data_IF_616738776341
#
_entry.id   IF_616738776341
#
_cell.length_a   1.000
_cell.length_b   1.000
_cell.length_c   1.000
_cell.angle_alpha   90.00
_cell.angle_beta   90.00
_cell.angle_gamma   90.00
#
_symmetry.space_group_name_H-M   'P 1'
#
loop_
_entity.id
_entity.type
_entity.pdbx_description
1 polymer ?
#
# COMPACT_ATOMS: atom_id res chain seq x y z
N UNK A 1 -23.11 47.38 1.99
CA UNK A 1 -21.17 47.01 1.05
C UNK A 1 -19.84 46.17 2.03
N UNK A 2 -20.57 46.75 3.60
CA UNK A 2 -19.54 45.46 4.38
C UNK A 2 -20.05 44.35 4.45
N UNK A 3 -21.80 43.60 4.04
CA UNK A 3 -21.78 42.29 4.16
C UNK A 3 -21.56 41.54 3.14
N UNK A 4 -21.44 41.86 1.64
CA UNK A 4 -20.94 41.15 0.50
C UNK A 4 -19.32 40.95 0.54
N UNK A 5 -18.62 41.92 0.71
CA UNK A 5 -17.04 41.74 1.18
C UNK A 5 -16.67 40.70 2.30
N UNK A 6 -17.19 40.37 3.58
CA UNK A 6 -17.27 39.25 4.68
C UNK A 6 -17.71 38.18 3.82
N UNK A 7 -19.03 38.15 3.41
CA UNK A 7 -19.28 36.27 3.10
C UNK A 7 -18.20 36.52 1.47
N UNK A 8 -17.78 36.99 0.56
CA UNK A 8 -16.95 36.47 0.00
C UNK A 8 -15.34 36.13 0.27
N UNK A 9 -15.05 36.78 1.85
CA UNK A 9 -13.68 36.76 2.16
C UNK A 9 -13.91 34.92 3.20
N UNK A 10 -14.94 34.57 3.71
CA UNK A 10 -15.57 33.71 4.05
C UNK A 10 -15.84 32.46 3.37
N UNK A 11 -16.03 32.38 2.07
CA UNK A 11 -15.90 31.65 0.98
C UNK A 11 -14.86 31.27 0.29
N UNK A 12 -13.76 32.23 0.08
CA UNK A 12 -12.12 32.53 -0.02
C UNK A 12 -11.81 31.46 0.39
N UNK A 13 -11.77 31.86 1.95
CA UNK A 13 -11.10 31.02 3.19
C UNK A 13 -11.61 29.40 3.62
N UNK A 14 -12.97 29.44 3.07
CA UNK A 14 -13.93 27.98 3.23
C UNK A 14 -13.00 26.91 1.91
N UNK A 15 -12.96 27.36 0.72
CA UNK A 15 -11.94 27.06 -0.76
C UNK A 15 -10.64 26.68 -0.10
N UNK A 16 -9.95 27.81 0.02
CA UNK A 16 -8.23 27.61 0.79
C UNK A 16 -8.32 26.39 1.76
N UNK A 17 -9.32 26.19 3.01
CA UNK A 17 -9.01 24.84 3.63
C UNK A 17 -9.34 23.79 3.17
N UNK A 18 -10.48 23.57 2.21
CA UNK A 18 -11.29 22.67 1.53
C UNK A 18 -9.09 22.05 0.48
N UNK A 19 -9.15 23.02 -0.64
CA UNK A 19 -7.49 22.67 -1.17
C UNK A 19 -6.48 21.96 -0.22
N UNK A 20 -6.35 23.05 0.61
CA UNK A 20 -5.17 22.41 1.39
C UNK A 20 -5.53 20.90 2.28
N UNK A 21 -6.97 20.99 2.91
CA UNK A 21 -7.12 19.57 3.21
C UNK A 21 -7.26 18.27 2.20
N UNK A 22 -7.33 18.64 0.72
CA UNK A 22 -7.12 17.36 0.15
C UNK A 22 -6.00 17.59 -0.20
N UNK A 23 -4.96 18.45 -0.24
CA UNK A 23 -3.85 18.53 -0.74
C UNK A 23 -3.08 17.51 0.61
N UNK A 24 -3.19 18.02 1.87
CA UNK A 24 -2.68 17.13 3.17
C UNK A 24 -3.42 15.40 2.99
N UNK A 25 -4.47 15.69 2.54
CA UNK A 25 -5.41 13.86 2.37
C UNK A 25 -4.68 13.11 1.54
N UNK A 26 -4.14 14.08 -0.02
CA UNK A 26 -3.71 13.29 -0.68
C UNK A 26 -2.28 12.85 -0.36
N UNK A 27 -1.43 13.76 0.13
CA UNK A 27 0.11 13.37 0.67
C UNK A 27 0.31 12.39 1.71
N UNK A 28 -0.89 12.37 2.71
CA UNK A 28 -1.54 11.22 2.95
C UNK A 28 -1.49 9.79 2.61
N UNK A 29 -2.15 9.91 2.10
CA UNK A 29 -2.54 8.73 0.99
C UNK A 29 -1.68 8.47 0.72
N UNK A 30 -0.48 9.02 -0.23
CA UNK A 30 0.63 8.92 -0.94
C UNK A 30 1.74 8.05 0.17
N UNK A 31 2.00 8.79 1.25
CA UNK A 31 2.88 8.57 1.86
C UNK A 31 2.46 7.07 2.54
N UNK A 32 0.95 6.63 3.12
CA UNK A 32 0.46 5.19 3.22
C UNK A 32 1.05 4.43 2.24
N UNK A 33 0.63 4.71 0.97
CA UNK A 33 0.97 3.64 -0.54
C UNK A 33 2.40 3.36 -0.19
N UNK A 34 2.83 4.74 -0.67
CA UNK A 34 4.71 4.64 -0.39
C UNK A 34 5.25 3.58 0.40
N UNK A 35 4.69 3.76 1.55
CA UNK A 35 4.95 2.45 2.77
C UNK A 35 4.87 1.19 2.36
N UNK A 36 3.35 0.83 2.23
CA UNK A 36 3.21 -0.13 1.91
C UNK A 36 3.14 -0.40 0.80
N UNK A 37 3.83 -0.08 -0.14
CA UNK A 37 4.69 -0.93 -1.27
C UNK A 37 6.36 -1.23 -1.43
N UNK A 38 6.38 -0.22 -0.61
CA UNK A 38 7.96 -0.33 -0.13
C UNK A 38 7.95 -1.50 0.29
N UNK A 39 7.60 -1.75 1.91
CA UNK A 39 7.40 -3.50 2.40
C UNK A 39 7.40 -4.60 2.04
N UNK A 40 6.14 -4.90 0.71
CA UNK A 40 6.10 -5.22 -0.15
C UNK A 40 6.99 -5.71 -0.96
N UNK A 41 7.60 -4.76 -1.75
CA UNK A 41 8.40 -5.08 -2.80
C UNK A 41 10.01 -5.54 -2.28
N UNK A 42 10.08 -4.85 -0.44
CA UNK A 42 11.52 -5.11 0.24
C UNK A 42 11.42 -6.58 0.69
N UNK A 43 9.92 -7.28 0.69
CA UNK A 43 9.92 -8.31 1.28
C UNK A 43 10.15 -8.94 -0.10
N UNK A 44 9.60 -9.21 -0.83
CA UNK A 44 9.90 -10.21 -2.47
C UNK A 44 11.09 -9.83 -3.10
N UNK A 45 12.11 -8.60 -3.30
CA UNK A 45 13.20 -8.41 -4.07
C UNK A 45 14.25 -7.62 -3.45
N UNK A 46 13.97 -7.14 -2.30
CA UNK A 46 15.31 -7.02 -1.38
C UNK A 46 14.55 -4.86 -1.62
N UNK A 47 15.65 -4.23 -0.88
CA UNK A 47 15.31 -3.04 -0.47
C UNK A 47 15.32 -1.88 -1.45
N UNK A 48 16.67 -2.43 -2.69
CA UNK A 48 16.72 -1.36 -3.93
C UNK A 48 15.59 -1.44 -4.72
N UNK A 49 15.36 -3.05 -4.88
CA UNK A 49 13.27 -2.86 -6.01
C UNK A 49 12.78 -2.77 -5.46
N UNK A 50 12.44 -2.22 -3.96
CA UNK A 50 11.44 -1.79 -3.40
C UNK A 50 11.67 -0.01 -3.50
N UNK A 51 12.43 0.42 -3.51
CA UNK A 51 12.70 1.89 -3.73
C UNK A 51 12.19 2.53 -4.35
N UNK A 52 13.12 1.57 -6.00
CA UNK A 52 12.52 2.12 -7.47
C UNK A 52 11.08 1.25 -7.86
N UNK A 53 10.57 0.20 -7.32
CA UNK A 53 9.22 0.33 -7.62
C UNK A 53 8.44 1.32 -7.24
N UNK A 54 8.61 1.37 -5.82
CA UNK A 54 7.34 2.25 -5.08
C UNK A 54 7.61 3.81 -5.72
N UNK A 55 8.93 4.47 -6.15
CA UNK A 55 9.19 5.58 -6.81
C UNK A 55 8.46 5.70 -8.19
N UNK A 56 8.28 4.79 -8.35
CA UNK A 56 7.83 4.59 -10.28
C UNK A 56 6.29 4.75 -10.41
N UNK A 57 5.74 3.69 -9.57
CA UNK A 57 4.18 3.56 -9.35
C UNK A 57 3.82 4.68 -9.06
N UNK A 58 4.28 6.08 -7.90
CA UNK A 58 3.69 6.82 -7.98
C UNK A 58 3.94 8.09 -8.53
N UNK A 59 4.45 8.24 -9.36
CA UNK A 59 5.18 9.37 -10.39
C UNK A 59 4.56 8.51 -11.61
N UNK A 60 4.19 7.61 -11.84
CA UNK A 60 3.00 7.23 -12.85
C UNK A 60 1.66 7.72 -12.03
N UNK A 61 1.24 7.16 -10.93
CA UNK A 61 -0.03 7.40 -10.52
C UNK A 61 -0.41 8.74 -10.56
N UNK A 62 0.58 9.85 -10.05
CA UNK A 62 0.64 11.16 -10.22
C UNK A 62 0.47 11.85 -11.09
N UNK A 63 1.14 11.21 -12.93
CA UNK A 63 1.23 11.29 -14.10
C UNK A 63 -0.22 11.03 -14.56
N UNK A 64 -0.73 9.93 -14.24
CA UNK A 64 -2.36 9.69 -14.42
C UNK A 64 -3.18 10.69 -14.14
N UNK A 65 -3.44 11.01 -12.69
CA UNK A 65 -3.74 11.95 -12.23
C UNK A 65 -3.91 13.53 -12.55
N UNK A 66 -2.58 13.80 -13.17
CA UNK A 66 -2.21 14.84 -14.13
C UNK A 66 -3.25 15.03 -15.42
N UNK A 67 -3.20 13.92 -16.05
CA UNK A 67 -3.40 13.77 -17.38
C UNK A 67 -5.02 13.99 -17.05
N UNK A 68 -5.48 13.09 -15.71
CA UNK A 68 -7.07 13.29 -15.66
C UNK A 68 -7.36 14.70 -15.50
N UNK A 69 -7.04 16.07 -15.53
CA UNK A 69 -6.97 17.10 -14.83
C UNK A 69 -7.02 18.20 -15.90
N UNK A 70 -5.85 17.94 -16.94
CA UNK A 70 -5.56 18.59 -17.97
C UNK A 70 -6.12 18.17 -19.40
N UNK A 71 -6.09 17.01 -19.78
CA UNK A 71 -7.18 16.65 -20.82
C UNK A 71 -8.50 16.00 -20.89
N UNK A 72 -9.28 16.62 -21.47
CA UNK A 72 -10.73 15.91 -21.37
C UNK A 72 -10.77 15.05 -23.07
N UNK A 73 -11.94 14.38 -23.39
CA UNK A 73 -12.43 13.49 -24.65
C UNK A 73 -11.49 11.95 -23.98
N UNK A 74 -11.34 11.28 -25.49
CA UNK A 74 -10.50 10.46 -25.41
C UNK A 74 -9.16 10.39 -24.86
N UNK A 75 -8.65 10.97 -24.44
CA UNK A 75 -7.04 10.85 -23.76
C UNK A 75 -7.58 11.03 -22.14
N UNK A 76 -8.60 11.82 -21.61
CA UNK A 76 -8.82 11.92 -20.22
C UNK A 76 -8.96 10.07 -19.73
N UNK A 77 -10.24 9.70 -20.84
CA UNK A 77 -10.36 8.38 -20.44
C UNK A 77 -9.31 7.58 -20.15
N UNK A 78 -8.28 7.87 -20.93
CA UNK A 78 -6.85 6.76 -20.65
C UNK A 78 -6.21 7.01 -19.99
N UNK A 79 -6.19 8.14 -19.33
CA UNK A 79 -5.71 8.41 -17.93
C UNK A 79 -6.44 8.20 -16.73
N UNK A 80 -7.96 7.96 -16.91
CA UNK A 80 -8.77 7.15 -15.67
C UNK A 80 -8.53 5.74 -16.26
N UNK A 81 -8.40 5.24 -16.52
CA UNK A 81 -8.29 3.65 -16.99
C UNK A 81 -6.92 2.92 -16.29
N UNK A 82 -6.26 4.32 -16.91
CA UNK A 82 -4.29 3.50 -16.28
C UNK A 82 -4.45 4.22 -15.08
N UNK A 83 -4.69 5.56 -14.30
CA UNK A 83 -5.25 5.59 -13.14
C UNK A 83 -5.78 4.58 -12.46
N UNK A 84 -6.61 3.92 -12.44
CA UNK A 84 -7.53 2.59 -11.95
C UNK A 84 -6.83 1.58 -11.95
N UNK A 85 -6.04 1.41 -12.63
CA UNK A 85 -4.93 0.06 -12.93
C UNK A 85 -4.36 0.35 -11.72
N UNK A 86 -3.48 1.19 -11.95
CA UNK A 86 -2.74 1.44 -11.03
C UNK A 86 -3.24 1.50 -9.21
N UNK A 87 -4.12 1.82 -9.28
CA UNK A 87 -4.74 2.00 -7.94
C UNK A 87 -4.94 1.11 -7.13
N UNK A 88 -5.61 0.30 -8.15
CA UNK A 88 -6.49 -1.30 -7.94
C UNK A 88 -5.16 -2.22 -7.07
N UNK A 89 -4.06 -2.17 -8.34
CA UNK A 89 -3.06 -2.68 -8.05
C UNK A 89 -2.10 -2.21 -6.62
N UNK A 90 -1.98 -1.47 -6.73
CA UNK A 90 -1.67 -0.55 -5.19
C UNK A 90 -2.24 -0.71 -4.04
N UNK A 91 -3.57 -1.08 -4.00
CA UNK A 91 -4.86 -1.22 -3.11
C UNK A 91 -4.43 -2.86 -2.70
N UNK A 92 -3.99 -3.22 -3.82
CA UNK A 92 -3.78 -4.94 -3.41
C UNK A 92 -2.59 -4.99 -2.58
N UNK A 93 -1.47 -4.69 -3.26
CA UNK A 93 -0.31 -4.70 -2.84
C UNK A 93 -0.34 -4.23 -1.34
N UNK A 94 -0.66 -3.29 -0.58
CA UNK A 94 -1.03 -2.51 0.35
C UNK A 94 -1.66 -3.34 1.25
N UNK A 95 -2.90 -4.31 1.09
CA UNK A 95 -3.64 -5.61 1.91
C UNK A 95 -2.81 -6.55 2.04
N UNK A 96 -2.25 -7.41 0.77
CA UNK A 96 -0.91 -7.92 1.17
C UNK A 96 0.14 -7.53 2.28
N UNK A 97 0.63 -6.41 1.98
CA UNK A 97 1.62 -6.14 3.09
C UNK A 97 0.83 -5.96 4.34
N UNK A 98 -0.18 -5.31 4.09
CA UNK A 98 -0.91 -5.26 5.86
C UNK A 98 -0.88 -6.60 6.22
N UNK A 99 -1.45 -7.41 5.70
CA UNK A 99 -1.45 -8.85 6.31
C UNK A 99 -0.56 -9.47 6.25
N UNK A 100 0.48 -9.33 5.68
CA UNK A 100 1.95 -9.70 6.33
C UNK A 100 2.21 -9.15 7.62
N UNK A 101 2.11 -8.20 7.81
CA UNK A 101 2.42 -7.35 8.62
C UNK A 101 1.78 -7.50 10.01
N UNK A 102 0.48 -7.69 10.15
CA UNK A 102 -0.46 -8.48 10.96
C UNK A 102 0.29 -9.89 11.47
N UNK A 103 0.37 -10.89 10.40
CA UNK A 103 1.06 -12.23 10.55
C UNK A 103 2.48 -12.42 11.58
N UNK A 104 3.21 -11.23 10.87
CA UNK A 104 4.50 -10.99 11.05
C UNK A 104 4.66 -11.15 12.64
N UNK A 105 4.07 -9.89 13.37
CA UNK A 105 3.38 -10.11 15.06
C UNK A 105 2.74 -11.31 15.53
N UNK A 106 1.78 -11.64 14.62
CA UNK A 106 1.49 -13.18 15.43
C UNK A 106 2.47 -14.28 15.21
N UNK A 107 3.34 -14.30 14.49
CA UNK A 107 4.81 -15.14 14.29
C UNK A 107 5.37 -14.93 15.10
N UNK A 108 6.01 -14.12 15.86
CA UNK A 108 7.08 -13.26 16.83
C UNK A 108 6.49 -14.00 18.09
N UNK A 109 5.19 -14.03 18.52
CA UNK A 109 3.97 -14.19 19.55
C UNK A 109 4.53 -15.61 19.73
N UNK A 110 3.90 -16.38 18.53
CA UNK A 110 4.14 -17.37 18.77
C UNK A 110 5.56 -18.27 18.98
N UNK A 111 6.48 -18.14 18.01
CA UNK A 111 7.72 -18.27 19.06
C UNK A 111 7.89 -18.20 20.41
N UNK A 112 7.60 -17.36 20.78
CA UNK A 112 7.80 -17.08 21.91
C UNK A 112 6.93 -17.88 23.13
N UNK A 113 5.65 -17.65 22.58
CA UNK A 113 5.14 -19.28 23.37
C UNK A 113 5.23 -20.38 23.30
N UNK A 114 5.87 -20.99 22.15
CA UNK A 114 6.82 -22.87 21.73
C UNK A 114 7.92 -22.57 22.19
N UNK A 115 8.59 -21.53 22.67
CA UNK A 115 9.69 -21.48 23.81
C UNK A 115 9.85 -21.67 24.71
N UNK A 116 8.25 -21.20 25.35
CA UNK A 116 8.17 -21.30 27.00
C UNK A 116 7.68 -22.14 27.04
N UNK A 117 6.60 -23.09 26.09
CA UNK A 117 6.25 -24.31 26.39
C UNK A 117 7.16 -25.38 26.45
N UNK A 118 8.23 -25.43 25.98
CA UNK A 118 9.44 -26.04 25.69
C UNK A 118 10.48 -26.15 26.73
N UNK A 119 10.21 -25.02 27.27
CA UNK A 119 11.06 -24.53 28.88
C UNK A 119 10.47 -25.44 29.47
N UNK A 120 8.74 -25.61 29.96
CA UNK A 120 7.96 -26.09 30.65
C UNK A 120 7.91 -27.83 30.73
N UNK A 121 8.02 -28.28 29.50
CA UNK A 121 8.42 -29.44 29.50
C UNK A 121 9.55 -30.13 29.99
N UNK A 122 10.74 -29.21 29.77
CA UNK A 122 12.20 -29.45 29.72
C UNK A 122 11.90 -29.41 31.59
N UNK A 123 11.50 -28.59 32.25
CA UNK A 123 11.00 -28.38 33.73
C UNK A 123 10.70 -29.67 34.14
N UNK A 124 9.25 -29.80 33.54
CA UNK A 124 8.66 -31.25 34.12
C UNK A 124 9.42 -32.60 33.81
N UNK A 125 10.45 -32.55 32.46
CA UNK A 125 11.07 -34.27 32.38
C UNK A 125 12.40 -33.73 33.17
N UNK A 126 13.32 -32.35 33.69
CA UNK A 126 13.96 -32.59 34.95
C UNK A 126 13.33 -32.86 36.50
N UNK A 127 12.03 -32.50 36.62
CA UNK A 127 11.39 -33.20 37.95
C UNK A 127 11.29 -34.71 38.04
N UNK A 128 10.74 -35.25 36.72
CA UNK A 128 10.31 -36.83 36.63
C UNK A 128 12.05 -37.47 36.79
N UNK A 129 12.96 -37.12 35.71
CA UNK A 129 13.66 -37.46 36.03
C UNK A 129 14.54 -37.75 37.04
N UNK A 130 14.66 -36.57 38.29
CA UNK A 130 15.37 -36.61 39.66
C UNK A 130 14.47 -37.40 40.37
N UNK A 131 13.12 -37.93 40.22
CA UNK A 131 12.06 -38.49 41.17
C UNK A 131 12.62 -40.24 40.26
N UNK A 132 12.33 -40.60 39.65
CA UNK A 132 12.96 -41.66 38.86
C UNK A 132 14.64 -42.02 39.47
N UNK A 133 15.49 -40.80 39.40
CA UNK A 133 16.68 -41.36 40.03
C UNK A 133 16.85 -42.06 41.32
N UNK A 134 16.11 -40.80 42.12
CA UNK A 134 16.16 -41.55 43.60
C UNK A 134 15.59 -42.89 43.87
N UNK A 135 14.16 -42.83 42.85
CA UNK A 135 14.10 -44.51 43.30
C UNK A 135 14.89 -45.46 42.81
N UNK A 136 15.48 -45.27 41.35
CA UNK A 136 16.75 -45.83 40.93
C UNK A 136 17.72 -46.47 41.98
N UNK A 137 18.34 -45.10 42.70
CA UNK A 137 19.37 -44.90 43.83
C UNK A 137 18.92 -45.84 45.31
N UNK A 138 17.82 -45.91 45.23
CA UNK A 138 17.20 -46.74 46.74
C UNK A 138 16.94 -48.23 46.75
N UNK A 139 16.46 -49.11 45.17
CA UNK A 139 16.33 -49.84 44.37
C UNK A 139 17.79 -50.96 44.37
N UNK A 140 18.92 -49.92 44.08
CA UNK A 140 20.54 -50.35 44.02
C UNK A 140 21.14 -50.41 45.27
N UNK A 141 20.51 -49.54 46.24
CA UNK A 141 21.18 -49.80 47.61
C UNK A 141 20.76 -51.15 47.99
N UNK A 142 19.33 -51.38 47.98
CA UNK A 142 18.27 -53.20 48.52
C UNK A 142 19.19 -53.91 47.62
N UNK A 143 19.43 -53.91 46.26
CA UNK A 143 20.48 -54.63 45.74
C UNK A 143 21.58 -55.31 45.98
N UNK A 144 22.49 -53.57 46.81
CA UNK A 144 23.69 -54.61 47.22
C UNK A 144 23.42 -54.87 48.17
N UNK A 145 22.48 -54.60 49.16
CA UNK A 145 22.50 -54.92 50.90
C UNK A 145 21.97 -56.71 50.60
N UNK A 146 20.98 -56.86 49.45
CA UNK A 146 20.53 -58.32 48.88
C UNK A 146 21.96 -59.71 48.30
N UNK A 147 22.83 -58.58 47.53
CA UNK A 147 23.87 -59.29 46.89
C UNK A 147 24.88 -59.53 48.26
N UNK A 148 25.01 -58.98 49.03
CA UNK A 148 25.78 -59.29 50.07
C UNK A 148 25.10 -60.25 50.70
N UNK A 149 24.27 -60.41 51.13
CA UNK A 149 23.73 -61.41 52.01
C UNK A 149 23.35 -63.11 50.82
N UNK A 150 23.65 -62.62 49.62
CA UNK A 150 23.97 -63.78 48.89
C UNK A 150 24.88 -64.32 49.00
N UNK A 151 25.80 -63.53 48.90
CA UNK A 151 27.38 -63.79 48.79
C UNK A 151 27.44 -64.44 50.77
N UNK A 152 27.05 -64.17 51.78
CA UNK A 152 26.96 -64.79 52.78
C UNK A 152 26.62 -65.99 53.14
N UNK A 153 25.46 -66.66 51.68
CA UNK A 153 24.34 -67.13 52.05
C UNK A 153 24.32 -68.23 50.63
N UNK A 154 25.02 -68.76 49.64
CA UNK A 154 24.93 -68.53 48.52
C UNK A 154 23.77 -69.65 48.17
N UNK A 155 23.03 -70.67 48.85
CA UNK A 155 22.45 -71.39 48.30
C UNK A 155 21.05 -70.95 48.98
N UNK A 156 21.14 -69.97 49.18
CA UNK A 156 19.27 -69.02 50.10
C UNK A 156 18.85 -68.88 48.16
N UNK A 157 17.48 -69.12 48.43
CA UNK A 157 16.68 -69.36 47.60
C UNK A 157 16.08 -68.27 47.48
N UNK A 158 15.38 -67.81 48.70
CA UNK A 158 14.98 -66.43 49.37
C UNK A 158 15.64 -65.26 48.70
N UNK A 159 17.07 -64.72 48.97
CA UNK A 159 17.74 -63.72 48.77
C UNK A 159 17.62 -63.68 46.67
N UNK A 160 18.41 -64.99 46.01
CA UNK A 160 18.44 -65.25 44.90
C UNK A 160 17.44 -64.94 44.25
N UNK A 161 15.39 -64.98 44.80
CA UNK A 161 14.45 -64.53 44.25
C UNK A 161 14.37 -63.06 44.67
N UNK A 162 14.90 -62.71 45.63
CA UNK A 162 14.68 -61.09 45.87
C UNK A 162 15.60 -60.07 45.17
N UNK A 163 17.25 -60.72 45.00
CA UNK A 163 17.71 -59.76 43.74
C UNK A 163 17.28 -60.22 42.50
N UNK A 164 16.57 -61.17 41.64
CA UNK A 164 15.83 -60.96 40.53
C UNK A 164 14.88 -59.55 40.69
N UNK A 165 13.77 -60.13 41.78
CA UNK A 165 12.98 -59.40 41.79
C UNK A 165 13.30 -57.71 41.55
N UNK A 166 14.52 -57.27 42.70
CA UNK A 166 14.96 -56.47 42.53
C UNK A 166 15.40 -55.41 40.92
N UNK A 167 16.38 -56.47 40.48
CA UNK A 167 17.40 -55.85 39.41
C UNK A 167 15.71 -56.39 38.41
N UNK A 168 14.87 -56.69 38.27
CA UNK A 168 13.71 -56.39 37.55
C UNK A 168 12.88 -54.90 37.71
N UNK A 169 13.24 -54.36 38.71
CA UNK A 169 12.31 -53.08 39.29
C UNK A 169 13.20 -52.26 38.95
N UNK A 170 14.76 -52.32 39.55
CA UNK A 170 15.42 -51.57 38.91
C UNK A 170 15.50 -51.00 36.84
N UNK A 171 15.15 -52.38 36.21
CA UNK A 171 15.15 -51.95 34.68
C UNK A 171 13.98 -51.73 33.98
N UNK A 172 12.92 -51.83 34.89
CA UNK A 172 11.26 -51.28 34.25
C UNK A 172 11.63 -49.70 34.45
N UNK A 173 12.23 -49.13 36.04
CA UNK A 173 12.16 -47.82 36.30
C UNK A 173 12.89 -46.83 35.40
N UNK A 174 13.96 -47.67 35.16
CA UNK A 174 15.15 -47.39 33.64
C UNK A 174 14.33 -47.01 32.52
N UNK A 175 13.32 -47.95 32.12
CA UNK A 175 12.58 -47.88 30.99
C UNK A 175 11.75 -46.79 30.93
N UNK A 176 10.80 -46.95 31.74
CA UNK A 176 10.08 -45.75 32.37
C UNK A 176 10.39 -44.31 32.15
N UNK A 177 11.49 -43.67 32.85
CA UNK A 177 12.47 -42.98 32.21
C UNK A 177 12.69 -42.72 31.48
N UNK A 178 12.86 -43.46 30.39
CA UNK A 178 13.82 -43.49 29.01
C UNK A 178 12.58 -42.97 27.86
N UNK A 179 11.48 -43.62 27.91
CA UNK A 179 10.11 -43.72 27.74
C UNK A 179 9.84 -42.20 27.83
N UNK A 180 9.49 -41.84 28.80
CA UNK A 180 9.25 -40.17 29.17
C UNK A 180 10.17 -39.56 28.81
N UNK A 181 11.01 -39.21 29.14
CA UNK A 181 12.02 -38.53 28.57
C UNK A 181 12.48 -38.46 26.94
N UNK A 182 11.88 -39.51 26.31
CA UNK A 182 11.89 -39.57 24.69
C UNK A 182 10.47 -39.19 24.34
N UNK A 183 9.35 -38.90 24.95
CA UNK A 183 8.26 -38.35 24.48
C UNK A 183 8.67 -36.80 23.90
N UNK A 184 7.44 -36.67 22.62
CA UNK A 184 7.58 -35.36 22.37
C UNK A 184 6.45 -35.30 22.35
N UNK A 185 5.46 -34.10 22.96
CA UNK A 185 4.54 -34.09 22.71
C UNK A 185 3.57 -33.48 21.65
N UNK A 186 2.67 -33.65 20.88
CA UNK A 186 1.98 -33.15 19.66
C UNK A 186 0.97 -32.48 20.60
N UNK A 187 0.53 -32.42 21.60
CA UNK A 187 -0.31 -31.22 22.41
C UNK A 187 0.40 -30.62 23.98
N UNK A 188 1.10 -29.93 23.68
CA UNK A 188 2.45 -29.27 24.64
C UNK A 188 1.48 -28.99 26.52
N UNK A 189 -0.08 -28.14 25.59
CA UNK A 189 -0.55 -27.36 26.62
C UNK A 189 -1.21 -28.97 27.62
N UNK A 190 -1.59 -29.71 27.05
CA UNK A 190 -2.45 -30.71 27.82
C UNK A 190 -1.42 -31.93 28.42
N UNK A 191 -0.38 -32.00 27.70
CA UNK A 191 0.56 -32.65 28.31
C UNK A 191 1.57 -32.15 29.79
N UNK A 192 1.45 -30.73 29.21
CA UNK A 192 2.18 -30.42 30.70
C UNK A 192 1.32 -29.91 31.61
N UNK A 193 -0.11 -29.72 31.81
CA UNK A 193 -1.50 -30.03 32.70
C UNK A 193 -1.33 -31.24 33.19
N UNK A 194 -1.11 -32.33 31.84
CA UNK A 194 -1.12 -33.47 32.60
C UNK A 194 0.00 -34.53 33.40
N UNK A 195 1.14 -33.94 33.16
CA UNK A 195 2.67 -34.30 33.52
C UNK A 195 2.39 -33.22 34.75
N UNK A 196 2.65 -31.93 34.95
CA UNK A 196 2.87 -31.07 36.11
C UNK A 196 1.66 -31.78 37.32
N UNK A 197 0.48 -31.68 37.14
CA UNK A 197 -0.51 -32.57 38.00
C UNK A 197 0.09 -34.17 38.51
N UNK A 198 0.72 -35.17 37.65
CA UNK A 198 1.64 -36.29 38.67
C UNK A 198 2.24 -35.84 39.24
N UNK A 199 3.25 -34.73 38.63
CA UNK A 199 4.41 -34.62 39.65
C UNK A 199 4.08 -33.27 40.84
N UNK A 200 2.85 -33.10 41.33
CA UNK A 200 2.40 -31.80 42.10
C UNK A 200 3.39 -30.54 41.55
N UNK A 201 3.79 -29.90 40.57
CA UNK A 201 4.27 -29.03 39.91
C UNK A 201 2.90 -28.03 39.97
N UNK A 202 3.13 -26.67 40.43
CA UNK A 202 2.14 -25.25 39.83
C UNK A 202 3.10 -25.09 39.35
N UNK A 203 1.99 -24.62 37.76
CA UNK A 203 2.90 -23.75 36.88
C UNK A 203 1.77 -22.70 36.22
N UNK A 204 2.34 -21.79 36.12
CA UNK A 204 1.14 -20.57 35.96
C UNK A 204 0.18 -20.72 34.29
N UNK A 205 -0.77 -20.61 34.05
CA UNK A 205 -1.05 -20.51 32.83
C UNK A 205 -1.20 -19.77 31.88
N UNK A 206 -0.03 -20.51 30.78
CA UNK A 206 0.27 -19.59 29.61
C UNK A 206 -1.13 -18.98 29.05
N UNK A 207 -1.35 -17.84 29.30
CA UNK A 207 -2.38 -17.15 28.52
C UNK A 207 -2.25 -17.22 26.66
N UNK A 208 -2.83 -18.24 25.85
CA UNK A 208 -2.71 -18.50 24.60
C UNK A 208 -4.14 -18.13 23.91
N UNK A 209 -3.83 -16.53 23.61
CA UNK A 209 -4.61 -16.60 22.13
C UNK A 209 -4.47 -17.32 21.34
N UNK A 210 -5.53 -18.40 20.58
CA UNK A 210 -5.11 -18.74 19.72
C UNK A 210 -4.83 -18.04 18.40
N UNK A 211 -4.15 -18.22 17.29
CA UNK A 211 -4.53 -17.85 15.91
C UNK A 211 -3.68 -18.40 15.26
N UNK A 212 -3.68 -19.06 13.73
CA UNK A 212 -3.32 -20.05 13.67
C UNK A 212 -2.28 -19.46 11.85
N UNK A 213 -0.51 -19.83 12.17
CA UNK A 213 -0.24 -19.68 10.80
C UNK A 213 0.37 -18.48 9.85
N UNK A 214 1.37 -18.41 9.32
CA UNK A 214 2.48 -18.34 8.15
C UNK A 214 2.25 -16.75 7.63
N UNK A 215 3.04 -16.14 7.62
CA UNK A 215 2.74 -14.33 7.70
C UNK A 215 2.64 -14.07 5.84
N UNK A 216 3.87 -14.32 4.81
CA UNK A 216 3.54 -13.84 3.98
C UNK A 216 3.52 -14.76 2.60
N UNK A 217 3.47 -16.37 2.93
CA UNK A 217 3.53 -17.35 1.81
C UNK A 217 2.47 -17.74 2.42
N UNK A 218 1.53 -17.43 3.50
CA UNK A 218 0.27 -17.52 3.16
C UNK A 218 -0.64 -16.66 2.60
N UNK A 219 0.09 -15.08 2.79
CA UNK A 219 -0.62 -14.19 3.12
C UNK A 219 -0.98 -14.26 1.30
N UNK A 220 0.33 -14.27 0.38
CA UNK A 220 0.17 -14.48 -1.33
C UNK A 220 -0.52 -15.66 -1.67
N UNK A 221 -0.60 -16.69 -0.75
CA UNK A 221 -1.36 -17.88 -1.65
C UNK A 221 -2.56 -17.81 -1.06
N UNK A 222 -2.93 -17.32 0.07
CA UNK A 222 -4.96 -17.18 0.43
C UNK A 222 -5.45 -15.85 -0.61
N UNK A 223 -4.19 -14.82 -0.97
CA UNK A 223 -4.88 -13.70 -1.75
C UNK A 223 -4.72 -14.00 -3.16
N UNK A 224 -3.55 -14.41 -3.75
CA UNK A 224 -3.27 -14.92 -5.01
C UNK A 224 -3.32 -16.43 -5.76
N UNK A 225 -3.26 -17.25 -4.53
CA UNK A 225 -3.92 -18.78 -4.67
C UNK A 225 -2.13 -18.97 -5.44
N UNK A 226 -1.05 -18.78 -5.11
CA UNK A 226 -0.08 -18.90 -6.12
C UNK A 226 1.32 -19.08 -5.50
N UNK A 227 2.20 -20.02 -5.86
CA UNK A 227 3.58 -20.37 -4.62
C UNK A 227 4.11 -19.07 -5.04
N UNK A 228 5.04 -18.77 -3.88
CA UNK A 228 6.00 -17.95 -3.73
C UNK A 228 6.76 -17.56 -4.67
N UNK A 229 7.01 -18.55 -5.86
CA UNK A 229 7.65 -18.32 -6.78
C UNK A 229 7.11 -17.97 -8.37
N UNK A 230 5.99 -18.26 -8.38
CA UNK A 230 5.27 -17.98 -8.93
C UNK A 230 4.44 -16.55 -8.58
N UNK A 231 4.53 -16.21 -7.86
CA UNK A 231 3.65 -14.64 -7.88
C UNK A 231 5.14 -14.10 -7.57
N UNK A 232 6.40 -14.30 -7.28
CA UNK A 232 7.80 -13.27 -7.78
C UNK A 232 7.43 -13.20 -9.41
N UNK A 233 7.50 -14.41 -9.89
CA UNK A 233 7.54 -13.94 -11.57
C UNK A 233 6.17 -13.37 -11.99
N UNK A 234 5.12 -13.72 -12.15
CA UNK A 234 4.08 -12.85 -11.88
C UNK A 234 4.19 -11.50 -11.65
N UNK A 235 4.80 -10.90 -10.06
CA UNK A 235 4.89 -9.76 -10.26
C UNK A 235 5.67 -8.83 -11.26
N UNK A 236 7.07 -8.92 -11.42
CA UNK A 236 8.03 -9.45 -12.06
C UNK A 236 7.63 -8.83 -13.56
N UNK A 237 6.76 -10.16 -13.95
CA UNK A 237 6.06 -9.77 -15.05
C UNK A 237 5.05 -8.41 -15.53
N UNK A 238 4.34 -8.12 -14.42
CA UNK A 238 3.40 -7.41 -14.20
C UNK A 238 4.04 -6.07 -13.87
N UNK A 239 5.11 -5.74 -13.59
CA UNK A 239 5.83 -4.72 -13.01
C UNK A 239 6.60 -4.23 -14.65
N UNK A 240 7.00 -5.22 -15.48
CA UNK A 240 7.73 -4.87 -16.81
C UNK A 240 6.31 -4.25 -17.36
N UNK A 241 5.58 -4.93 -17.73
CA UNK A 241 4.16 -4.50 -18.51
C UNK A 241 3.77 -2.82 -18.02
N UNK A 242 3.69 -2.34 -16.71
CA UNK A 242 2.99 -0.97 -16.29
C UNK A 242 4.20 0.09 -16.54
N UNK A 243 5.44 -0.21 -16.22
CA UNK A 243 6.69 0.28 -16.79
C UNK A 243 6.83 0.67 -18.12
N UNK A 244 6.70 -0.01 -18.81
CA UNK A 244 6.53 -0.02 -20.63
C UNK A 244 5.19 0.75 -20.96
N UNK A 245 4.00 0.52 -20.75
CA UNK A 245 2.93 0.80 -20.66
C UNK A 245 2.89 2.43 -20.37
N UNK A 246 3.62 2.72 -19.22
CA UNK A 246 3.88 4.15 -18.22
C UNK A 246 4.41 4.49 -19.66
N UNK A 247 6.16 4.06 -19.54
CA UNK A 247 6.47 4.60 -20.72
C UNK A 247 6.20 5.57 -22.37
N UNK A 248 5.36 4.51 -23.01
CA UNK A 248 4.38 4.84 -23.62
C UNK A 248 3.22 6.05 -23.23
N UNK A 249 2.70 5.79 -22.16
CA UNK A 249 2.04 6.81 -21.08
C UNK A 249 2.42 8.21 -21.63
N UNK A 250 3.49 8.38 -20.52
CA UNK A 250 4.25 9.36 -20.36
C UNK A 250 4.74 10.19 -22.06
N UNK A 251 5.12 8.73 -22.31
CA UNK A 251 5.82 9.60 -24.32
C UNK A 251 4.56 10.38 -24.88
N UNK A 252 3.57 9.97 -24.81
CA UNK A 252 1.97 10.41 -25.68
C UNK A 252 1.32 11.82 -24.70
N UNK A 253 2.17 11.81 -23.72
CA UNK A 253 2.10 13.07 -23.03
C UNK A 253 3.46 14.21 -22.97
N UNK A 254 4.76 13.63 -23.47
CA UNK A 254 5.59 14.89 -24.03
C UNK A 254 5.18 15.20 -24.90
N UNK A 255 4.54 14.94 -26.35
CA UNK A 255 3.79 15.36 -27.47
C UNK A 255 2.94 16.41 -27.06
N UNK A 256 2.21 16.91 -26.25
CA UNK A 256 1.49 17.75 -26.10
C UNK A 256 1.70 18.64 -25.06
N UNK A 257 3.11 18.81 -25.26
CA UNK A 257 3.96 20.01 -24.75
C UNK A 257 2.95 21.71 -24.68
N UNK A 258 2.29 21.51 -25.50
CA UNK A 258 1.18 22.81 -25.63
C UNK A 258 -0.33 22.07 -25.36
N UNK A 259 -0.67 22.83 -23.98
CA UNK A 259 -1.73 23.08 -23.79
C UNK A 259 -2.93 22.83 -24.92
N UNK A 260 -3.69 22.04 -25.52
CA UNK A 260 -4.69 21.52 -26.07
C UNK A 260 -5.61 22.09 -25.74
N UNK A 261 -5.71 22.69 -24.33
CA UNK A 261 -6.35 23.16 -23.37
C UNK A 261 -6.35 24.85 -23.06
N UNK A 262 -6.64 25.73 -24.16
CA UNK A 262 -6.83 26.96 -23.57
C UNK A 262 -8.51 26.25 -23.51
N UNK A 263 -9.04 26.68 -22.56
CA UNK A 263 -11.06 26.70 -22.74
C UNK A 263 -11.71 26.93 -24.27
N UNK A 264 -11.39 26.24 -24.87
CA UNK A 264 -12.54 26.24 -26.26
C UNK A 264 -13.90 26.71 -26.06
N UNK A 265 -14.20 27.77 -25.44
CA UNK A 265 -15.90 28.18 -25.58
C UNK A 265 -16.41 27.51 -26.74
N UNK A 266 -16.66 26.48 -26.35
CA UNK A 266 -18.02 26.05 -27.29
C UNK A 266 -17.88 26.92 -29.23
N UNK A 267 -17.17 26.32 -29.65
CA UNK A 267 -17.42 26.44 -30.93
C UNK A 267 -18.26 27.83 -31.66
N UNK A 268 -18.43 28.98 -30.67
CA UNK A 268 -18.98 30.21 -31.40
C UNK A 268 -17.37 31.14 -31.44
N UNK A 269 -17.49 31.07 -33.07
CA UNK A 269 -16.39 32.24 -33.46
C UNK A 269 -16.95 33.65 -32.54
N UNK A 270 -15.55 33.94 -32.19
CA UNK A 270 -15.49 35.38 -31.82
C UNK A 270 -16.73 36.38 -31.83
N UNK A 271 -16.81 35.83 -33.67
CA UNK A 271 -18.15 36.98 -33.82
C UNK A 271 -19.23 36.75 -33.88
N UNK A 272 -19.47 35.52 -33.56
CA UNK A 272 -20.96 34.48 -32.93
C UNK A 272 -21.00 35.45 -31.84
N UNK A 273 -19.95 35.34 -30.79
CA UNK A 273 -20.55 36.19 -29.74
C UNK A 273 -20.24 37.45 -29.50
N UNK A 274 -19.82 38.20 -30.45
CA UNK A 274 -19.85 39.19 -30.32
C UNK A 274 -21.53 39.62 -30.97
N UNK A 275 -21.59 39.21 -31.86
CA UNK A 275 -23.03 39.24 -32.44
C UNK A 275 -24.16 39.29 -31.70
N UNK A 276 -23.98 38.33 -31.24
CA UNK A 276 -25.18 37.82 -30.09
C UNK A 276 -25.18 39.23 -29.15
N UNK A 277 -23.96 39.90 -28.45
CA UNK A 277 -24.06 40.97 -27.43
C UNK A 277 -23.90 41.98 -27.75
N UNK A 278 -23.65 42.68 -28.82
CA UNK A 278 -23.54 43.91 -29.73
C UNK A 278 -23.94 44.31 -31.05
N UNK A 279 -24.16 45.52 -31.50
CA UNK A 279 -24.54 45.74 -33.32
C UNK A 279 -23.50 45.66 -33.87
N UNK A 280 -23.96 45.07 -35.02
CA UNK A 280 -23.42 44.46 -36.33
C UNK A 280 -22.12 45.92 -36.72
N UNK A 281 -22.81 46.94 -36.47
CA UNK A 281 -22.42 48.28 -37.19
C UNK A 281 -21.09 48.33 -35.78
N UNK A 282 -21.52 48.43 -34.63
CA UNK A 282 -20.52 48.50 -33.76
C UNK A 282 -19.26 47.31 -33.75
N UNK A 283 -19.95 46.45 -34.06
CA UNK A 283 -18.34 45.13 -34.03
C UNK A 283 -17.81 45.41 -35.26
N UNK A 284 -18.27 45.68 -36.57
CA UNK A 284 -17.57 46.15 -38.33
C UNK A 284 -16.66 47.44 -37.73
N UNK A 285 -17.23 48.24 -36.82
CA UNK A 285 -16.33 49.96 -36.22
C UNK A 285 -15.22 49.52 -35.67
N UNK A 286 -15.59 48.55 -34.73
CA UNK A 286 -14.66 48.02 -34.19
C UNK A 286 -13.20 47.29 -34.85
N UNK A 287 -13.41 46.32 -35.86
CA UNK A 287 -12.77 45.84 -36.62
C UNK A 287 -11.91 46.84 -37.55
N UNK A 288 -12.61 47.77 -38.30
CA UNK A 288 -12.47 48.83 -39.24
C UNK A 288 -11.17 49.72 -38.98
N UNK A 289 -11.41 50.01 -37.41
CA UNK A 289 -10.17 50.53 -36.33
C UNK A 289 -9.21 50.28 -36.22
N UNK A 290 -9.20 48.59 -35.83
CA UNK A 290 -8.04 47.95 -34.64
C UNK A 290 -7.62 47.26 -35.68
N UNK A 291 -7.98 46.60 -36.85
CA UNK A 291 -7.65 45.33 -37.84
C UNK A 291 -6.38 45.68 -38.08
N UNK A 292 -5.91 46.82 -38.50
CA UNK A 292 -4.66 46.86 -39.13
C UNK A 292 -3.65 47.29 -37.79
N UNK A 293 -3.49 47.98 -36.67
CA UNK A 293 -2.75 48.13 -35.39
C UNK A 293 -2.49 46.95 -35.15
N UNK A 294 -3.75 45.89 -34.83
CA UNK A 294 -3.60 44.17 -34.29
C UNK A 294 -2.84 43.57 -35.19
N UNK A 295 -2.81 43.67 -36.53
CA UNK A 295 -2.14 42.63 -37.73
C UNK A 295 -0.71 43.24 -37.37
N UNK A 296 -0.36 44.53 -36.95
CA UNK A 296 0.60 45.10 -37.55
C UNK A 296 1.59 44.88 -35.88
N UNK A 297 1.29 45.15 -35.03
CA UNK A 297 1.80 45.12 -33.60
C UNK A 297 1.13 43.71 -32.66
N UNK A 298 -0.20 43.05 -32.89
CA UNK A 298 -0.39 41.83 -31.49
C UNK A 298 -0.78 42.26 -30.49
N UNK A 299 -1.33 43.60 -30.36
CA UNK A 299 -1.73 43.98 -29.47
C UNK A 299 -3.17 44.73 -29.72
N UNK A 300 -4.19 44.88 -28.55
CA UNK A 300 -5.52 45.26 -28.51
C UNK A 300 -5.80 46.84 -28.17
N UNK A 301 -6.05 47.27 -28.99
CA UNK A 301 -5.94 49.27 -28.49
C UNK A 301 -6.41 49.46 -26.85
N UNK A 302 -5.78 50.44 -26.46
CA UNK A 302 -6.00 51.14 -25.48
C UNK A 302 -7.49 51.15 -25.18
N UNK A 303 -7.75 50.83 -23.74
CA UNK A 303 -9.30 51.48 -23.69
C UNK A 303 -9.43 53.35 -23.87
N UNK A 304 -8.45 54.07 -23.79
CA UNK A 304 -8.21 55.56 -24.28
C UNK A 304 -8.65 56.11 -25.27
N UNK A 305 -8.29 54.96 -26.42
CA UNK A 305 -8.14 55.16 -27.74
C UNK A 305 -9.66 54.56 -28.66
N UNK A 306 -10.26 54.11 -27.88
CA UNK A 306 -12.48 53.91 -28.55
C UNK A 306 -12.61 54.42 -27.42
N UNK A 307 -13.96 55.21 -28.17
CA UNK A 307 -15.11 55.92 -27.89
C UNK A 307 -15.34 55.02 -26.89
N UNK A 308 -16.12 55.75 -26.10
CA UNK A 308 -17.37 54.75 -24.75
C UNK A 308 -18.15 53.75 -25.25
N UNK A 309 -18.37 53.84 -26.42
CA UNK A 309 -19.35 52.81 -27.40
C UNK A 309 -18.40 51.65 -27.67
N UNK A 310 -17.56 51.71 -28.22
CA UNK A 310 -16.58 50.30 -28.29
C UNK A 310 -15.68 49.86 -27.01
N UNK A 311 -15.48 50.01 -26.12
CA UNK A 311 -14.86 49.63 -25.08
C UNK A 311 -15.19 48.58 -24.15
N UNK A 312 -16.81 48.02 -24.86
CA UNK A 312 -17.24 47.22 -24.10
C UNK A 312 -16.72 46.09 -25.10
N UNK A 313 -16.75 45.95 -26.47
CA UNK A 313 -16.09 44.71 -27.35
C UNK A 313 -15.17 44.73 -26.93
N UNK A 314 -13.62 45.64 -26.68
CA UNK A 314 -12.94 45.66 -26.36
C UNK A 314 -12.34 44.41 -24.87
N UNK A 315 -12.75 44.84 -23.72
CA UNK A 315 -13.39 44.69 -22.69
C UNK A 315 -13.37 43.15 -22.43
N UNK A 316 -14.53 42.97 -23.50
CA UNK A 316 -14.78 41.50 -23.38
C UNK A 316 -14.28 40.41 -23.89
N UNK A 317 -13.08 41.07 -25.27
CA UNK A 317 -12.23 40.08 -25.99
C UNK A 317 -11.29 39.99 -25.04
N UNK A 318 -10.62 41.01 -24.12
CA UNK A 318 -9.76 40.45 -23.16
C UNK A 318 -10.14 39.81 -21.62
N UNK A 319 -11.26 39.87 -21.08
CA UNK A 319 -11.89 39.20 -20.47
C UNK A 319 -12.01 37.77 -20.73
N UNK A 320 -12.34 37.47 -21.79
CA UNK A 320 -12.70 35.98 -22.61
C UNK A 320 -11.34 35.80 -22.97
N UNK A 321 -10.26 36.32 -23.12
CA UNK A 321 -8.95 35.95 -23.54
C UNK A 321 -9.02 34.98 -24.66
N UNK A 322 -9.68 35.64 -25.56
CA UNK A 322 -9.75 35.06 -27.57
C UNK A 322 -8.35 35.21 -27.81
N UNK A 323 -7.84 33.71 -28.66
CA UNK A 323 -6.54 33.49 -29.11
C UNK A 323 -6.14 34.48 -29.72
N UNK A 324 -5.26 35.29 -30.03
CA UNK A 324 -4.59 35.99 -30.74
C UNK A 324 -4.50 35.45 -32.10
N UNK A 325 -4.48 34.31 -32.27
CA UNK A 325 -4.33 33.80 -34.11
C UNK A 325 -5.98 34.27 -34.49
N UNK A 326 -6.62 33.51 -34.04
CA UNK A 326 -8.38 34.14 -34.31
C UNK A 326 -8.65 35.27 -34.53
N UNK A 327 -7.85 36.25 -33.91
CA UNK A 327 -8.00 37.81 -33.57
C UNK A 327 -7.74 38.35 -34.60
N UNK A 328 -6.63 37.56 -35.17
CA UNK A 328 -5.50 38.27 -36.21
C UNK A 328 -6.04 37.85 -37.69
N UNK A 329 -6.82 36.48 -37.90
CA UNK A 329 -7.75 36.05 -38.84
C UNK A 329 -8.89 36.87 -39.49
N UNK A 330 -9.78 36.93 -38.23
CA UNK A 330 -10.66 37.73 -38.03
C UNK A 330 -10.38 39.41 -38.34
N UNK A 331 -9.47 39.88 -38.00
CA UNK A 331 -9.16 41.19 -38.43
C UNK A 331 -8.67 41.28 -40.37
N UNK A 332 -7.86 39.96 -40.45
CA UNK A 332 -8.01 39.71 -41.95
C UNK A 332 -9.12 39.81 -42.91
N UNK A 333 -10.03 39.13 -42.31
CA UNK A 333 -11.25 39.20 -42.58
C UNK A 333 -12.01 40.20 -43.16
N UNK A 334 -11.70 41.09 -41.98
CA UNK A 334 -12.31 42.97 -42.23
C UNK A 334 -11.98 43.47 -43.36
N UNK A 335 -10.62 43.53 -43.27
CA UNK A 335 -9.44 44.22 -44.46
C UNK A 335 -9.61 43.91 -45.22
N UNK A 336 -9.70 42.30 -45.96
CA UNK A 336 -10.35 41.79 -47.63
C UNK A 336 -11.09 42.09 -47.87
N UNK A 337 -12.48 41.92 -47.06
CA UNK A 337 -14.06 41.89 -47.34
C UNK A 337 -14.11 43.73 -48.07
N UNK A 338 -13.64 44.55 -47.25
CA UNK A 338 -13.98 45.71 -47.15
C UNK A 338 -13.36 46.73 -48.09
N UNK A 339 -11.97 46.16 -48.52
CA UNK A 339 -11.62 46.92 -49.67
C UNK A 339 -11.87 46.49 -51.04
N UNK A 340 -13.03 45.92 -50.99
CA UNK A 340 -13.88 46.22 -52.77
C UNK A 340 -15.40 46.85 -52.33
N UNK A 341 -15.33 47.95 -51.02
CA UNK A 341 -16.31 48.99 -50.84
C UNK A 341 -16.83 50.18 -50.90
N UNK A 342 -14.71 50.74 -51.33
CA UNK A 342 -14.60 51.47 -51.13
C UNK A 342 -13.60 52.09 -52.25
N UNK A 343 -13.73 51.40 -53.59
CA UNK A 343 -13.22 52.18 -55.05
C UNK A 343 -14.58 52.51 -55.53
#
# INVERSE_FOLDING_TARGET
MKNSIDKYRKSSLLNQVRVWGLIILTLSLTALSVKAQYHFWNGLFGAETAVIASTVFEVLRLASLYALLRWDGYKRVIGITYYLGIALFCGSVAITSWYSEIIEIHSAQNAFLSKEYQYRIEKIKAAFAETMAQKITRVERDLNNVEEKLAMNPKSRYWSNREKQLSQTRSDLSNQMESFLSETPSAPVKWIEKNAARLNLILDPVESKRTEYNAIETAVRSTWHLSTEEAQKFVAMFFVIVVELGIIFLAFMTETGKPDHYPVTNGHSIMTYLEERYNKEDIEMFFKFFAEPMIKHGDLPKASDLTPRLRPIRKAITEYGFQSQEMTDLCRYYLTDHKYLTE
#
